data_IF_169884156554
#
_entry.id   IF_169884156554
#
_cell.length_a   1.000
_cell.length_b   1.000
_cell.length_c   1.000
_cell.angle_alpha   90.00
_cell.angle_beta   90.00
_cell.angle_gamma   90.00
#
_symmetry.space_group_name_H-M   'P 1'
#
loop_
_entity.id
_entity.type
_entity.pdbx_description
1 polymer ?
2 non-polymer ?
3 water ?
#
# COMPACT_ATOMS: atom_id res chain seq x y z
N UNK A 2 16.13 -19.51 0.59
CA UNK A 2 15.79 -19.90 2.00
C UNK A 2 15.77 -18.66 2.88
N UNK A 3 16.94 -18.19 3.32
CA UNK A 3 16.98 -16.85 3.96
C UNK A 3 16.74 -15.72 2.90
N UNK A 4 17.05 -15.95 1.63
CA UNK A 4 16.65 -14.99 0.57
C UNK A 4 15.14 -14.91 0.52
N UNK A 5 14.50 -16.08 0.52
CA UNK A 5 13.05 -16.16 0.42
C UNK A 5 12.39 -15.43 1.57
N UNK A 6 12.86 -15.67 2.79
CA UNK A 6 12.23 -15.10 3.96
C UNK A 6 12.45 -13.60 4.06
N UNK A 7 13.65 -13.12 3.70
CA UNK A 7 13.86 -11.67 3.50
C UNK A 7 12.82 -11.09 2.54
N UNK A 8 12.58 -11.76 1.44
CA UNK A 8 11.72 -11.20 0.42
C UNK A 8 10.30 -11.16 0.92
N UNK A 9 9.86 -12.15 1.70
CA UNK A 9 8.50 -12.14 2.27
C UNK A 9 8.38 -11.00 3.29
N UNK A 10 9.42 -10.82 4.10
CA UNK A 10 9.34 -9.80 5.13
C UNK A 10 9.43 -8.40 4.47
N UNK A 11 10.26 -8.24 3.44
CA UNK A 11 10.33 -6.96 2.73
C UNK A 11 8.97 -6.59 2.12
N UNK A 12 8.29 -7.54 1.47
CA UNK A 12 6.96 -7.29 0.93
C UNK A 12 5.96 -6.89 2.03
N UNK A 13 5.98 -7.53 3.19
CA UNK A 13 5.10 -7.14 4.29
C UNK A 13 5.29 -5.67 4.75
N UNK A 14 6.56 -5.29 4.94
CA UNK A 14 6.96 -3.95 5.29
C UNK A 14 6.57 -2.90 4.24
N UNK A 15 6.89 -3.17 2.97
CA UNK A 15 6.67 -2.21 1.90
C UNK A 15 5.18 -2.00 1.62
N UNK A 16 4.42 -3.09 1.65
CA UNK A 16 2.95 -2.98 1.57
C UNK A 16 2.44 -2.04 2.65
N UNK A 17 2.88 -2.22 3.87
CA UNK A 17 2.44 -1.36 4.98
C UNK A 17 3.00 0.10 4.84
N UNK A 18 4.24 0.22 4.41
CA UNK A 18 4.84 1.56 4.24
C UNK A 18 4.18 2.39 3.16
N UNK A 19 3.87 1.77 2.03
CA UNK A 19 3.22 2.53 0.91
C UNK A 19 1.89 3.16 1.33
N UNK A 20 1.14 2.40 2.14
CA UNK A 20 -0.13 2.84 2.64
C UNK A 20 -0.01 3.86 3.72
N UNK A 21 0.98 3.68 4.62
CA UNK A 21 1.25 4.69 5.64
C UNK A 21 1.70 5.98 5.00
N UNK A 22 2.50 5.94 3.94
CA UNK A 22 2.83 7.18 3.16
C UNK A 22 1.60 7.90 2.53
N UNK A 23 0.71 7.08 1.99
CA UNK A 23 -0.50 7.55 1.37
C UNK A 23 -1.43 8.17 2.41
N UNK A 24 -1.68 7.43 3.48
CA UNK A 24 -2.40 8.02 4.60
C UNK A 24 -1.78 9.36 5.05
N UNK A 25 -0.45 9.41 5.26
CA UNK A 25 0.19 10.64 5.66
C UNK A 25 -0.13 11.78 4.68
N UNK A 26 0.04 11.50 3.38
CA UNK A 26 -0.14 12.47 2.29
C UNK A 26 -1.57 12.97 2.25
N UNK A 27 -2.53 12.13 2.66
CA UNK A 27 -3.96 12.47 2.62
C UNK A 27 -4.53 13.18 3.87
N UNK A 28 -3.80 13.20 4.99
CA UNK A 28 -4.19 14.05 6.12
C UNK A 28 -4.31 15.54 5.70
N UNK A 29 -5.39 16.20 6.13
CA UNK A 29 -5.71 17.59 5.74
C UNK A 29 -4.80 18.63 6.42
N UNK A 30 -4.79 19.88 5.92
CA UNK A 30 -4.01 20.97 6.56
C UNK A 30 -4.51 21.20 7.98
N UNK A 31 -3.63 21.71 8.85
CA UNK A 31 -3.99 21.94 10.27
C UNK A 31 -5.10 23.01 10.32
N UNK A 32 -6.24 22.62 10.90
CA UNK A 32 -7.44 23.44 10.92
C UNK A 32 -7.32 24.57 11.97
N UNK A 33 -7.98 25.68 11.67
CA UNK A 33 -7.88 26.89 12.48
C UNK A 33 -8.79 26.83 13.71
N UNK A 34 -9.64 25.79 13.79
CA UNK A 34 -10.63 25.61 14.83
C UNK A 34 -10.15 24.50 15.84
N UNK A 35 -10.22 24.81 17.14
CA UNK A 35 -9.70 23.93 18.19
C UNK A 35 -10.34 22.52 18.31
N UNK A 36 -11.63 22.35 17.97
CA UNK A 36 -12.27 21.02 17.98
C UNK A 36 -11.79 20.13 16.80
N UNK A 37 -11.56 20.77 15.64
CA UNK A 37 -10.98 20.09 14.49
C UNK A 37 -9.52 19.76 14.76
N UNK A 38 -8.77 20.68 15.35
CA UNK A 38 -7.38 20.43 15.70
C UNK A 38 -7.31 19.27 16.72
N UNK A 39 -8.21 19.20 17.69
CA UNK A 39 -8.21 18.05 18.62
C UNK A 39 -8.26 16.73 17.87
N UNK A 40 -9.13 16.64 16.86
CA UNK A 40 -9.33 15.39 16.15
C UNK A 40 -8.14 15.08 15.22
N UNK A 41 -7.61 16.10 14.54
CA UNK A 41 -6.40 15.91 13.73
C UNK A 41 -5.24 15.48 14.57
N UNK A 42 -5.07 16.11 15.74
CA UNK A 42 -3.98 15.82 16.65
C UNK A 42 -4.15 14.36 17.11
N UNK A 43 -5.40 14.00 17.45
CA UNK A 43 -5.72 12.67 18.04
C UNK A 43 -5.49 11.58 16.97
N UNK A 44 -5.84 11.91 15.73
CA UNK A 44 -5.60 11.01 14.61
C UNK A 44 -4.09 10.78 14.36
N UNK A 45 -3.31 11.86 14.40
CA UNK A 45 -1.91 11.76 14.12
C UNK A 45 -1.14 11.07 15.24
N UNK A 46 -1.47 11.32 16.50
CA UNK A 46 -0.85 10.60 17.62
C UNK A 46 -1.01 9.07 17.46
N UNK A 47 -2.19 8.64 16.98
CA UNK A 47 -2.46 7.21 16.75
C UNK A 47 -1.56 6.70 15.59
N UNK A 48 -1.41 7.52 14.55
CA UNK A 48 -0.46 7.27 13.47
C UNK A 48 0.97 7.12 13.97
N UNK A 49 1.43 8.10 14.79
CA UNK A 49 2.76 8.02 15.37
C UNK A 49 2.90 6.68 16.17
N UNK A 50 1.86 6.26 16.85
CA UNK A 50 1.94 4.97 17.55
C UNK A 50 2.10 3.83 16.57
N UNK A 51 1.46 3.95 15.42
CA UNK A 51 1.62 2.97 14.39
C UNK A 51 3.01 2.91 13.82
N UNK A 52 3.59 4.08 13.51
CA UNK A 52 4.98 4.16 13.03
C UNK A 52 5.93 3.46 13.98
N UNK A 53 5.90 3.90 15.22
CA UNK A 53 6.70 3.28 16.30
C UNK A 53 6.59 1.74 16.34
N UNK A 54 5.37 1.23 16.24
CA UNK A 54 5.16 -0.22 16.32
C UNK A 54 5.81 -0.97 15.13
N UNK A 55 6.00 -0.26 14.01
CA UNK A 55 6.55 -0.91 12.79
C UNK A 55 8.05 -0.74 12.65
N UNK A 56 8.61 0.12 13.50
CA UNK A 56 10.04 0.49 13.46
C UNK A 56 10.96 -0.71 13.62
N UNK A 57 10.70 -1.65 14.54
CA UNK A 57 11.57 -2.82 14.65
C UNK A 57 11.48 -3.72 13.42
N UNK A 58 10.34 -3.75 12.73
CA UNK A 58 10.17 -4.63 11.55
C UNK A 58 11.02 -4.07 10.41
N UNK A 59 10.95 -2.76 10.21
CA UNK A 59 11.84 -2.08 9.26
C UNK A 59 13.30 -2.40 9.57
N UNK A 60 13.69 -2.24 10.81
CA UNK A 60 15.09 -2.52 11.20
C UNK A 60 15.44 -3.97 11.04
N UNK A 61 14.48 -4.84 11.38
CA UNK A 61 14.68 -6.26 11.21
C UNK A 61 14.93 -6.67 9.75
N UNK A 62 14.08 -6.21 8.82
CA UNK A 62 14.29 -6.44 7.37
C UNK A 62 15.65 -5.87 6.89
N UNK A 63 15.99 -4.66 7.32
CA UNK A 63 17.31 -4.03 6.95
C UNK A 63 18.51 -4.86 7.51
N UNK A 64 18.32 -5.43 8.68
CA UNK A 64 19.34 -6.28 9.23
C UNK A 64 19.44 -7.61 8.43
N UNK A 65 18.30 -8.21 8.06
CA UNK A 65 18.33 -9.42 7.21
C UNK A 65 18.97 -9.23 5.83
N UNK A 66 18.74 -8.10 5.20
CA UNK A 66 19.37 -7.73 3.94
C UNK A 66 20.85 -7.60 4.12
N UNK A 67 21.25 -6.92 5.19
CA UNK A 67 22.66 -6.77 5.48
C UNK A 67 23.44 -8.06 5.70
N UNK A 68 22.85 -8.98 6.45
CA UNK A 68 23.42 -10.31 6.66
C UNK A 68 23.55 -11.11 5.37
N UNK A 69 22.54 -11.06 4.50
CA UNK A 69 22.55 -11.79 3.21
C UNK A 69 23.68 -11.26 2.34
N UNK A 70 23.89 -9.95 2.41
CA UNK A 70 24.90 -9.31 1.59
C UNK A 70 26.35 -9.58 2.05
N UNK A 71 26.59 -9.59 3.38
CA UNK A 71 27.91 -9.78 3.97
C UNK A 71 28.31 -11.26 3.93
N UNK A 72 27.34 -12.17 4.01
CA UNK A 72 27.61 -13.58 4.07
C UNK A 72 28.12 -14.20 2.76
N UNK A 73 27.83 -13.56 1.65
CA UNK A 73 28.46 -13.90 0.39
C UNK A 73 27.78 -14.98 -0.44
N UNK A 74 26.66 -15.53 0.00
CA UNK A 74 26.06 -16.68 -0.67
C UNK A 74 25.23 -16.34 -1.92
N UNK A 75 25.05 -15.04 -2.23
CA UNK A 75 24.11 -14.58 -3.26
C UNK A 75 24.80 -14.21 -4.58
N UNK A 76 24.03 -14.16 -5.67
CA UNK A 76 24.57 -13.71 -6.96
C UNK A 76 24.84 -12.18 -6.93
N UNK A 77 25.64 -11.67 -7.88
CA UNK A 77 25.87 -10.23 -8.05
C UNK A 77 24.55 -9.48 -8.29
N UNK A 78 23.66 -10.06 -9.10
CA UNK A 78 22.35 -9.46 -9.42
C UNK A 78 21.44 -9.30 -8.20
N UNK A 79 21.36 -10.36 -7.42
CA UNK A 79 20.62 -10.35 -6.21
C UNK A 79 21.16 -9.30 -5.20
N UNK A 80 22.50 -9.17 -5.12
CA UNK A 80 23.14 -8.17 -4.26
C UNK A 80 22.82 -6.71 -4.65
N UNK A 81 22.81 -6.42 -5.97
CA UNK A 81 22.46 -5.12 -6.48
C UNK A 81 20.98 -4.85 -6.19
N UNK A 82 20.15 -5.90 -6.30
CA UNK A 82 18.71 -5.81 -6.01
C UNK A 82 18.53 -5.50 -4.53
N UNK A 83 19.18 -6.28 -3.63
CA UNK A 83 19.07 -6.05 -2.20
C UNK A 83 19.62 -4.69 -1.77
N UNK A 84 20.75 -4.29 -2.30
CA UNK A 84 21.34 -3.02 -1.90
C UNK A 84 20.42 -1.87 -2.24
N UNK A 85 19.83 -1.89 -3.43
CA UNK A 85 18.90 -0.84 -3.84
C UNK A 85 17.60 -0.86 -2.99
N UNK A 86 17.12 -2.07 -2.67
CA UNK A 86 15.96 -2.17 -1.81
C UNK A 86 16.22 -1.60 -0.41
N UNK A 87 17.40 -1.86 0.13
CA UNK A 87 17.74 -1.38 1.47
C UNK A 87 18.00 0.13 1.45
N UNK A 88 18.65 0.60 0.43
CA UNK A 88 18.86 2.04 0.33
C UNK A 88 17.55 2.87 0.27
N UNK A 89 16.62 2.42 -0.56
CA UNK A 89 15.35 3.07 -0.72
C UNK A 89 14.43 2.87 0.49
N UNK A 90 14.41 1.68 1.12
CA UNK A 90 13.61 1.48 2.29
C UNK A 90 14.00 2.38 3.43
N UNK A 91 15.30 2.42 3.69
CA UNK A 91 15.83 3.30 4.64
C UNK A 91 15.45 4.76 4.33
N UNK A 92 15.56 5.23 3.07
CA UNK A 92 15.26 6.65 2.76
C UNK A 92 13.75 6.94 2.93
N UNK A 93 12.90 5.99 2.57
CA UNK A 93 11.46 6.16 2.71
C UNK A 93 11.05 6.17 4.19
N UNK A 94 11.51 5.17 4.94
CA UNK A 94 11.30 5.18 6.41
C UNK A 94 11.72 6.52 7.08
N UNK A 95 12.90 6.99 6.74
CA UNK A 95 13.40 8.22 7.34
C UNK A 95 12.63 9.50 6.95
N UNK A 96 12.29 9.64 5.67
CA UNK A 96 11.43 10.74 5.17
C UNK A 96 10.08 10.75 5.89
N UNK A 97 9.47 9.59 6.01
CA UNK A 97 8.16 9.48 6.66
C UNK A 97 8.32 9.83 8.15
N UNK A 98 9.35 9.28 8.81
CA UNK A 98 9.65 9.58 10.23
C UNK A 98 9.84 11.10 10.51
N UNK A 99 10.63 11.79 9.69
CA UNK A 99 10.87 13.22 9.86
C UNK A 99 9.61 14.01 9.59
N UNK A 100 8.91 13.69 8.52
CA UNK A 100 7.72 14.44 8.17
C UNK A 100 6.62 14.19 9.18
N UNK A 101 6.47 12.94 9.63
CA UNK A 101 5.49 12.68 10.63
C UNK A 101 5.78 13.43 11.96
N UNK A 102 7.03 13.41 12.38
CA UNK A 102 7.44 14.18 13.57
C UNK A 102 7.17 15.69 13.45
N UNK A 103 7.52 16.29 12.30
CA UNK A 103 7.22 17.70 12.06
C UNK A 103 5.72 17.91 12.19
N UNK A 104 4.92 17.04 11.58
CA UNK A 104 3.48 17.15 11.67
C UNK A 104 2.98 17.10 13.10
N UNK A 105 3.52 16.17 13.90
CA UNK A 105 3.25 16.09 15.32
C UNK A 105 3.58 17.40 16.08
N UNK A 106 4.76 17.95 15.87
CA UNK A 106 5.13 19.25 16.47
C UNK A 106 4.11 20.33 16.16
N UNK A 107 3.73 20.44 14.88
CA UNK A 107 2.84 21.49 14.41
C UNK A 107 1.44 21.40 14.99
N UNK A 108 0.93 20.17 15.04
CA UNK A 108 -0.37 19.87 15.66
C UNK A 108 -0.36 20.10 17.17
N UNK A 109 0.68 19.67 17.86
CA UNK A 109 0.90 19.99 19.28
C UNK A 109 0.89 21.49 19.58
N UNK A 110 1.58 22.27 18.74
CA UNK A 110 1.77 23.68 18.97
C UNK A 110 0.46 24.37 18.64
N UNK A 111 -0.20 23.94 17.55
CA UNK A 111 -1.52 24.45 17.13
C UNK A 111 -2.61 24.22 18.18
N UNK A 112 -2.67 23.03 18.71
CA UNK A 112 -3.63 22.74 19.73
C UNK A 112 -3.38 23.55 21.03
N UNK A 113 -2.12 23.61 21.53
CA UNK A 113 -1.75 24.38 22.70
C UNK A 113 -2.07 25.85 22.46
N UNK A 114 -1.74 26.36 21.27
CA UNK A 114 -2.04 27.75 20.95
C UNK A 114 -3.51 28.08 20.94
N UNK A 115 -4.29 27.26 20.26
CA UNK A 115 -5.74 27.47 20.20
C UNK A 115 -6.45 27.29 21.54
N UNK A 116 -6.00 26.34 22.38
CA UNK A 116 -6.55 26.18 23.70
C UNK A 116 -6.28 27.41 24.58
N UNK A 117 -5.03 27.84 24.61
CA UNK A 117 -4.63 28.98 25.38
C UNK A 117 -5.29 30.28 24.86
N UNK A 118 -5.70 30.34 23.60
CA UNK A 118 -6.47 31.48 23.09
C UNK A 118 -7.92 31.44 23.58
N UNK A 119 -8.45 30.23 23.79
CA UNK A 119 -9.71 30.11 24.53
C UNK A 119 -9.57 30.56 26.00
N UNK A 120 -8.51 30.13 26.66
CA UNK A 120 -8.35 30.35 28.11
C UNK A 120 -8.24 31.85 28.47
N UNK A 121 -7.47 32.59 27.67
CA UNK A 121 -7.25 34.02 27.90
C UNK A 121 -8.45 34.87 27.43
N UNK A 122 -9.51 34.22 26.95
CA UNK A 122 -10.84 34.83 26.86
C UNK A 122 -11.77 34.18 27.92
N UNK A 123 -11.16 33.81 29.07
CA UNK A 123 -11.87 33.26 30.25
C UNK A 123 -13.39 33.28 30.14
N UNK B 1 -17.56 -6.57 8.07
CA UNK B 1 -18.70 -7.54 8.28
C UNK B 1 -19.97 -6.89 8.88
N UNK B 2 -20.41 -5.79 8.25
CA UNK B 2 -21.74 -5.14 8.43
C UNK B 2 -22.14 -4.66 9.85
N UNK B 3 -21.16 -4.56 10.74
CA UNK B 3 -21.11 -3.52 11.79
C UNK B 3 -20.04 -2.54 11.28
N UNK B 4 -20.15 -1.26 11.59
CA UNK B 4 -19.36 -0.23 10.91
C UNK B 4 -17.83 -0.38 11.16
N UNK B 5 -17.49 -0.71 12.43
CA UNK B 5 -16.14 -1.08 12.87
C UNK B 5 -15.52 -2.18 12.02
N UNK B 6 -16.24 -3.31 11.84
CA UNK B 6 -15.69 -4.43 11.05
C UNK B 6 -15.53 -4.03 9.57
N UNK B 7 -16.49 -3.30 9.02
CA UNK B 7 -16.36 -2.75 7.66
C UNK B 7 -15.06 -1.92 7.53
N UNK B 8 -14.81 -0.99 8.44
CA UNK B 8 -13.69 -0.07 8.32
C UNK B 8 -12.35 -0.78 8.30
N UNK B 9 -12.21 -1.79 9.17
CA UNK B 9 -11.01 -2.63 9.26
C UNK B 9 -10.86 -3.48 8.01
N UNK B 10 -11.94 -4.13 7.53
CA UNK B 10 -11.86 -4.91 6.29
C UNK B 10 -11.48 -3.97 5.08
N UNK B 11 -11.99 -2.74 5.08
CA UNK B 11 -11.77 -1.79 4.00
C UNK B 11 -10.30 -1.31 3.93
N UNK B 12 -9.78 -0.93 5.09
CA UNK B 12 -8.35 -0.70 5.27
C UNK B 12 -7.43 -1.84 4.75
N UNK B 13 -7.70 -3.08 5.16
CA UNK B 13 -6.96 -4.28 4.67
C UNK B 13 -6.93 -4.39 3.12
N UNK B 14 -8.10 -4.25 2.53
CA UNK B 14 -8.29 -4.32 1.08
C UNK B 14 -7.56 -3.16 0.38
N UNK B 15 -7.70 -1.94 0.89
CA UNK B 15 -7.09 -0.75 0.27
C UNK B 15 -5.60 -0.79 0.34
N UNK B 16 -5.08 -1.28 1.47
CA UNK B 16 -3.64 -1.53 1.67
C UNK B 16 -3.11 -2.57 0.67
N UNK B 17 -3.80 -3.66 0.48
CA UNK B 17 -3.36 -4.62 -0.55
C UNK B 17 -3.43 -4.02 -1.99
N UNK B 18 -4.54 -3.32 -2.27
CA UNK B 18 -4.82 -2.79 -3.59
C UNK B 18 -3.80 -1.76 -4.00
N UNK B 19 -3.38 -0.93 -3.04
CA UNK B 19 -2.37 0.11 -3.34
C UNK B 19 -1.05 -0.57 -3.74
N UNK B 20 -0.68 -1.64 -3.02
CA UNK B 20 0.54 -2.36 -3.41
C UNK B 20 0.40 -3.15 -4.74
N UNK B 21 -0.78 -3.69 -5.02
CA UNK B 21 -1.05 -4.40 -6.29
C UNK B 21 -0.92 -3.40 -7.45
N UNK B 22 -1.52 -2.23 -7.29
CA UNK B 22 -1.47 -1.19 -8.33
C UNK B 22 -0.01 -0.83 -8.60
N UNK B 23 0.75 -0.67 -7.51
CA UNK B 23 2.17 -0.35 -7.62
C UNK B 23 3.05 -1.47 -8.27
N UNK B 24 2.85 -2.71 -7.85
CA UNK B 24 3.49 -3.89 -8.49
C UNK B 24 3.17 -3.97 -10.00
N UNK B 25 1.91 -3.77 -10.36
CA UNK B 25 1.53 -3.69 -11.77
C UNK B 25 2.34 -2.60 -12.48
N UNK B 26 2.32 -1.37 -11.95
CA UNK B 26 3.04 -0.26 -12.56
C UNK B 26 4.58 -0.53 -12.68
N UNK B 27 5.13 -1.24 -11.71
CA UNK B 27 6.57 -1.49 -11.62
C UNK B 27 7.11 -2.63 -12.52
N UNK B 28 6.26 -3.37 -13.26
CA UNK B 28 6.82 -4.26 -14.31
C UNK B 28 7.33 -3.41 -15.48
N UNK B 29 8.63 -3.07 -15.44
CA UNK B 29 9.31 -2.20 -16.44
C UNK B 29 10.22 -2.98 -17.38
N UNK B 30 10.05 -4.30 -17.46
CA UNK B 30 10.87 -5.11 -18.38
C UNK B 30 10.47 -4.88 -19.85
N UNK B 31 11.48 -4.70 -20.69
CA UNK B 31 11.27 -4.62 -22.12
C UNK B 31 11.85 -5.94 -22.60
N UNK B 32 11.04 -6.70 -23.33
CA UNK B 32 11.40 -8.08 -23.69
C UNK B 32 11.84 -8.12 -25.13
N UNK B 33 13.11 -8.44 -25.33
CA UNK B 33 13.62 -8.57 -26.69
C UNK B 33 13.62 -10.01 -27.19
N UNK B 34 13.41 -11.00 -26.32
CA UNK B 34 13.37 -12.37 -26.82
C UNK B 34 12.33 -13.22 -26.11
N UNK B 35 12.11 -14.42 -26.64
CA UNK B 35 11.04 -15.26 -26.17
C UNK B 35 11.21 -15.68 -24.72
N UNK B 36 12.45 -15.87 -24.27
CA UNK B 36 12.75 -16.22 -22.88
C UNK B 36 12.30 -15.16 -21.86
N UNK B 37 12.58 -13.89 -22.21
CA UNK B 37 12.07 -12.72 -21.51
C UNK B 37 10.58 -12.69 -21.47
N UNK B 38 9.93 -12.91 -22.64
CA UNK B 38 8.45 -12.86 -22.68
C UNK B 38 7.85 -13.98 -21.82
N UNK B 39 8.55 -15.12 -21.74
CA UNK B 39 8.04 -16.25 -20.92
C UNK B 39 7.98 -15.87 -19.45
N UNK B 40 9.04 -15.21 -19.02
CA UNK B 40 9.16 -14.72 -17.68
C UNK B 40 8.12 -13.71 -17.34
N UNK B 41 7.89 -12.72 -18.21
CA UNK B 41 6.85 -11.71 -17.96
C UNK B 41 5.46 -12.35 -17.92
N UNK B 42 5.19 -13.24 -18.87
CA UNK B 42 3.92 -13.97 -18.90
C UNK B 42 3.75 -14.78 -17.63
N UNK B 43 4.78 -15.50 -17.22
CA UNK B 43 4.66 -16.36 -16.05
C UNK B 43 4.43 -15.54 -14.73
N UNK B 44 5.19 -14.46 -14.56
CA UNK B 44 5.00 -13.46 -13.46
C UNK B 44 3.60 -12.86 -13.47
N UNK B 45 3.14 -12.39 -14.63
CA UNK B 45 1.83 -11.88 -14.74
C UNK B 45 0.72 -12.86 -14.45
N UNK B 46 0.82 -14.13 -14.86
CA UNK B 46 -0.22 -15.12 -14.54
C UNK B 46 -0.33 -15.38 -13.04
N UNK B 47 0.79 -15.33 -12.33
CA UNK B 47 0.83 -15.41 -10.87
C UNK B 47 0.10 -14.17 -10.21
N UNK B 48 0.33 -12.99 -10.75
CA UNK B 48 -0.35 -11.79 -10.31
C UNK B 48 -1.87 -11.92 -10.54
N UNK B 49 -2.26 -12.41 -11.70
CA UNK B 49 -3.68 -12.58 -11.99
C UNK B 49 -4.28 -13.49 -10.93
N UNK B 50 -3.54 -14.49 -10.45
CA UNK B 50 -4.09 -15.37 -9.42
C UNK B 50 -4.19 -14.65 -8.08
N UNK B 51 -3.30 -13.67 -7.88
CA UNK B 51 -3.35 -12.86 -6.68
C UNK B 51 -4.63 -12.05 -6.70
N UNK B 52 -4.90 -11.38 -7.85
CA UNK B 52 -6.15 -10.64 -8.08
C UNK B 52 -7.40 -11.44 -7.87
N UNK B 53 -7.48 -12.60 -8.50
CA UNK B 53 -8.51 -13.57 -8.24
C UNK B 53 -8.70 -13.94 -6.78
N UNK B 54 -7.64 -14.14 -6.00
CA UNK B 54 -7.87 -14.56 -4.57
C UNK B 54 -8.33 -13.38 -3.72
N UNK B 55 -8.02 -12.15 -4.13
CA UNK B 55 -8.46 -10.96 -3.34
C UNK B 55 -9.84 -10.45 -3.77
N UNK B 56 -10.27 -10.87 -4.96
CA UNK B 56 -11.58 -10.58 -5.54
C UNK B 56 -12.71 -10.61 -4.51
N UNK B 57 -12.83 -11.72 -3.78
CA UNK B 57 -13.91 -11.87 -2.85
C UNK B 57 -13.78 -11.01 -1.57
N UNK B 58 -12.56 -10.62 -1.17
CA UNK B 58 -12.36 -9.59 -0.13
C UNK B 58 -12.98 -8.29 -0.59
N UNK B 59 -12.65 -7.88 -1.81
CA UNK B 59 -13.17 -6.69 -2.40
C UNK B 59 -14.70 -6.70 -2.41
N UNK B 60 -15.28 -7.86 -2.71
CA UNK B 60 -16.75 -8.07 -2.81
C UNK B 60 -17.46 -8.17 -1.46
N UNK B 61 -16.81 -8.84 -0.52
CA UNK B 61 -17.15 -8.73 0.90
C UNK B 61 -17.24 -7.26 1.45
N UNK B 62 -16.27 -6.41 1.15
CA UNK B 62 -16.22 -5.04 1.69
C UNK B 62 -17.35 -4.18 1.06
N UNK B 63 -17.54 -4.30 -0.25
CA UNK B 63 -18.63 -3.56 -0.95
C UNK B 63 -20.04 -4.03 -0.51
N UNK B 64 -20.22 -5.33 -0.36
CA UNK B 64 -21.45 -5.91 0.22
C UNK B 64 -21.71 -5.42 1.65
N UNK B 65 -20.69 -5.44 2.50
CA UNK B 65 -20.80 -4.89 3.86
C UNK B 65 -21.15 -3.40 3.87
N UNK B 66 -20.53 -2.64 2.97
CA UNK B 66 -20.89 -1.25 2.77
C UNK B 66 -22.32 -0.98 2.33
N UNK B 67 -22.74 -1.67 1.25
CA UNK B 67 -24.14 -1.69 0.78
C UNK B 67 -25.14 -2.00 1.90
N UNK B 68 -24.85 -3.03 2.70
CA UNK B 68 -25.73 -3.44 3.81
C UNK B 68 -25.83 -2.35 4.92
N UNK B 69 -24.69 -1.84 5.39
CA UNK B 69 -24.69 -0.70 6.35
C UNK B 69 -25.48 0.54 5.88
N UNK B 70 -25.35 0.87 4.58
CA UNK B 70 -26.06 2.01 4.02
C UNK B 70 -27.55 1.74 4.01
N UNK B 71 -27.95 0.54 3.65
CA UNK B 71 -29.39 0.27 3.51
C UNK B 71 -30.07 -0.23 4.80
N UNK B 72 -29.30 -0.46 5.85
CA UNK B 72 -29.84 -0.89 7.16
C UNK B 72 -30.52 0.21 7.97
N UNK B 73 -30.05 1.44 7.80
CA UNK B 73 -30.65 2.59 8.44
C UNK B 73 -30.12 2.96 9.83
N UNK B 74 -28.95 2.47 10.22
CA UNK B 74 -28.41 2.79 11.55
C UNK B 74 -27.39 3.90 11.51
N UNK B 75 -26.98 4.29 10.30
CA UNK B 75 -25.90 5.24 10.15
C UNK B 75 -26.43 6.67 9.99
N UNK B 76 -25.52 7.61 10.18
CA UNK B 76 -25.77 9.01 10.11
C UNK B 76 -25.72 9.37 8.62
N UNK B 77 -26.26 10.52 8.27
CA UNK B 77 -26.10 11.05 6.92
C UNK B 77 -24.62 11.20 6.52
N UNK B 78 -23.75 11.62 7.46
CA UNK B 78 -22.33 11.79 7.18
C UNK B 78 -21.67 10.43 7.00
N UNK B 79 -22.04 9.47 7.81
CA UNK B 79 -21.51 8.13 7.66
C UNK B 79 -21.88 7.51 6.31
N UNK B 80 -23.13 7.65 5.84
CA UNK B 80 -23.51 7.05 4.57
C UNK B 80 -22.82 7.73 3.38
N UNK B 81 -22.68 9.05 3.46
CA UNK B 81 -21.96 9.80 2.44
C UNK B 81 -20.55 9.25 2.32
N UNK B 82 -19.85 9.15 3.45
CA UNK B 82 -18.46 8.67 3.44
C UNK B 82 -18.29 7.23 2.92
N UNK B 83 -19.05 6.29 3.46
CA UNK B 83 -19.12 4.94 2.89
C UNK B 83 -19.41 4.91 1.40
N UNK B 84 -20.41 5.67 0.95
CA UNK B 84 -20.69 5.74 -0.49
C UNK B 84 -19.48 6.19 -1.27
N UNK B 85 -18.71 7.12 -0.72
CA UNK B 85 -17.56 7.66 -1.48
C UNK B 85 -16.41 6.65 -1.48
N UNK B 86 -16.24 5.92 -0.37
CA UNK B 86 -15.29 4.86 -0.24
C UNK B 86 -15.58 3.72 -1.23
N UNK B 87 -16.86 3.39 -1.37
CA UNK B 87 -17.29 2.25 -2.19
C UNK B 87 -17.10 2.60 -3.65
N UNK B 88 -17.40 3.84 -4.01
CA UNK B 88 -17.19 4.33 -5.36
C UNK B 88 -15.71 4.33 -5.76
N UNK B 89 -14.84 4.72 -4.84
CA UNK B 89 -13.40 4.71 -5.14
C UNK B 89 -12.82 3.28 -5.12
N UNK B 90 -13.23 2.45 -4.15
CA UNK B 90 -12.89 1.00 -4.12
C UNK B 90 -13.30 0.29 -5.42
N UNK B 91 -14.56 0.43 -5.82
CA UNK B 91 -15.00 -0.04 -7.15
C UNK B 91 -14.26 0.53 -8.38
N UNK B 92 -14.08 1.86 -8.46
CA UNK B 92 -13.31 2.44 -9.57
C UNK B 92 -11.87 1.91 -9.66
N UNK B 93 -11.16 1.85 -8.53
CA UNK B 93 -9.76 1.46 -8.56
C UNK B 93 -9.55 0.00 -8.93
N UNK B 94 -10.44 -0.85 -8.37
CA UNK B 94 -10.41 -2.28 -8.58
C UNK B 94 -10.71 -2.60 -10.04
N UNK B 95 -11.77 -1.97 -10.57
CA UNK B 95 -12.13 -2.11 -11.96
C UNK B 95 -10.98 -1.73 -12.89
N UNK B 96 -10.25 -0.67 -12.55
CA UNK B 96 -9.15 -0.17 -13.43
C UNK B 96 -7.99 -1.20 -13.46
N UNK B 97 -7.66 -1.67 -12.24
CA UNK B 97 -6.61 -2.66 -12.01
C UNK B 97 -6.92 -4.00 -12.67
N UNK B 98 -8.16 -4.51 -12.51
CA UNK B 98 -8.61 -5.71 -13.16
C UNK B 98 -8.54 -5.54 -14.71
N UNK B 99 -9.10 -4.45 -15.23
CA UNK B 99 -9.08 -4.22 -16.66
C UNK B 99 -7.66 -4.15 -17.25
N UNK B 100 -6.76 -3.41 -16.59
CA UNK B 100 -5.39 -3.26 -17.08
C UNK B 100 -4.63 -4.58 -17.04
N UNK B 101 -4.87 -5.34 -15.98
CA UNK B 101 -4.28 -6.64 -15.82
C UNK B 101 -4.74 -7.61 -16.88
N UNK B 102 -6.06 -7.63 -17.15
CA UNK B 102 -6.58 -8.45 -18.22
C UNK B 102 -6.07 -8.08 -19.61
N UNK B 103 -5.86 -6.78 -19.88
CA UNK B 103 -5.30 -6.33 -21.12
C UNK B 103 -3.85 -6.77 -21.24
N UNK B 104 -3.06 -6.63 -20.18
CA UNK B 104 -1.68 -7.08 -20.17
C UNK B 104 -1.59 -8.61 -20.23
N UNK B 105 -2.53 -9.34 -19.60
CA UNK B 105 -2.56 -10.81 -19.77
C UNK B 105 -2.73 -11.20 -21.24
N UNK B 106 -3.67 -10.57 -21.98
CA UNK B 106 -3.93 -10.96 -23.36
C UNK B 106 -2.78 -10.54 -24.27
N UNK B 107 -2.18 -9.37 -24.03
CA UNK B 107 -1.01 -8.91 -24.80
C UNK B 107 0.19 -9.88 -24.72
N UNK B 108 0.44 -10.33 -23.50
CA UNK B 108 1.56 -11.23 -23.17
C UNK B 108 1.30 -12.65 -23.64
N UNK B 109 0.03 -13.08 -23.51
CA UNK B 109 -0.43 -14.34 -24.07
C UNK B 109 -0.17 -14.38 -25.58
N UNK B 110 -0.64 -13.34 -26.29
CA UNK B 110 -0.57 -13.29 -27.75
C UNK B 110 0.87 -13.15 -28.27
N UNK B 111 1.63 -12.31 -27.60
CA UNK B 111 3.05 -12.14 -27.84
C UNK B 111 3.82 -13.44 -27.67
N UNK B 112 3.62 -14.19 -26.55
CA UNK B 112 4.33 -15.39 -26.29
C UNK B 112 3.93 -16.52 -27.30
N UNK B 113 2.63 -16.70 -27.56
CA UNK B 113 2.13 -17.64 -28.56
C UNK B 113 2.69 -17.34 -29.94
N UNK B 114 2.60 -16.10 -30.44
CA UNK B 114 3.06 -15.84 -31.80
C UNK B 114 4.59 -16.06 -31.92
N UNK B 115 5.38 -15.51 -30.97
CA UNK B 115 6.84 -15.76 -30.89
C UNK B 115 7.23 -17.22 -30.90
N UNK B 116 6.61 -18.03 -30.03
CA UNK B 116 6.89 -19.47 -30.04
C UNK B 116 6.56 -20.11 -31.42
N UNK B 117 5.34 -19.89 -31.93
CA UNK B 117 4.99 -20.43 -33.22
C UNK B 117 5.98 -20.07 -34.31
N UNK B 118 6.44 -18.84 -34.30
CA UNK B 118 7.34 -18.37 -35.31
C UNK B 118 8.73 -18.96 -35.13
N UNK B 119 9.19 -19.04 -33.89
CA UNK B 119 10.49 -19.63 -33.66
C UNK B 119 10.51 -21.08 -34.08
N UNK B 120 9.37 -21.76 -33.94
CA UNK B 120 9.27 -23.16 -34.40
C UNK B 120 9.43 -23.23 -35.92
N UNK B 121 8.79 -22.28 -36.61
CA UNK B 121 8.83 -22.21 -38.07
C UNK B 121 10.25 -21.95 -38.60
N UNK B 122 11.10 -21.37 -37.77
CA UNK B 122 12.53 -21.02 -38.13
C UNK B 122 13.58 -22.13 -37.86
N UNK B 123 13.22 -23.15 -37.08
CA UNK B 123 14.22 -24.09 -36.54
C UNK B 123 13.56 -25.38 -36.06
X LIG C 1 4.02 8.85 20.28
#
# INVERSE_FOLDING_TARGET
>A
DMDLDSYQIALEEVLTWLLSAEDTFQEQDDISDDVEDVKEQFATHETFMMELSAHQSSVGSVLQAGNQLMTQGTLSDEEEFEIQEQMTLLNARWEALRVESMERQSRLHDALMELQKKQLQQL
>B
DMDLDSYQIALEEVLTWLLSAEDTFQEQDDISDDVEDVKEQFATHETFMMELSAHQSSVGSVLQAGNQLMTQGTLSDEEEFEIQEQMTLLNARWEALRVESMERQSRLHDALMELQKKQLQQL
>C hetero
1 MG MG
#
